data_IF_780168953165
#
_entry.id   IF_780168953165
#
_cell.length_a   1.000
_cell.length_b   1.000
_cell.length_c   1.000
_cell.angle_alpha   90.00
_cell.angle_beta   90.00
_cell.angle_gamma   90.00
#
_symmetry.space_group_name_H-M   'P 1'
#
loop_
_entity.id
_entity.type
_entity.pdbx_description
1 polymer ?
#
# COMPACT_ATOMS: atom_id res chain seq x y z
N UNK A 1 -0.78 -6.63 11.27
CA UNK A 1 -0.41 -5.50 10.32
C UNK A 1 -1.44 -6.03 9.20
N UNK A 2 -2.07 -5.91 8.40
CA UNK A 2 -3.00 -6.86 7.76
C UNK A 2 -1.89 -6.58 6.06
N UNK A 3 -1.92 -7.43 5.30
CA UNK A 3 -1.35 -7.41 3.85
C UNK A 3 -1.92 -6.16 2.86
N UNK A 4 -3.12 -6.03 3.07
CA UNK A 4 -3.29 -4.75 2.20
C UNK A 4 -2.39 -3.44 2.56
N UNK A 5 -1.71 -3.24 3.89
CA UNK A 5 -0.68 -2.26 4.20
C UNK A 5 0.19 -2.12 3.71
N UNK A 6 0.99 -3.27 2.70
CA UNK A 6 1.82 -3.53 1.72
C UNK A 6 1.12 -2.90 0.43
N UNK A 7 0.56 -2.47 0.23
CA UNK A 7 -0.27 -1.66 -1.14
C UNK A 7 0.44 0.00 -0.97
N UNK A 8 0.27 0.55 -0.11
CA UNK A 8 0.48 2.22 0.42
C UNK A 8 2.05 1.93 -0.17
N UNK A 9 2.32 0.84 0.51
CA UNK A 9 4.12 0.87 1.13
C UNK A 9 4.54 0.77 -0.41
N UNK A 10 4.08 -0.22 -0.82
CA UNK A 10 5.00 -0.77 -2.76
C UNK A 10 4.56 0.60 -3.73
N UNK A 11 3.24 1.21 -4.00
CA UNK A 11 3.14 2.14 -4.47
C UNK A 11 4.06 3.50 -4.09
N UNK A 12 4.16 4.08 -2.54
CA UNK A 12 4.95 4.47 -2.62
C UNK A 12 6.45 4.47 -3.21
N UNK A 13 7.29 3.53 -2.39
CA UNK A 13 8.45 3.03 -3.36
C UNK A 13 8.28 3.35 -4.78
N UNK A 14 7.62 2.59 -5.58
CA UNK A 14 7.79 2.91 -7.18
C UNK A 14 7.77 4.03 -7.24
N UNK A 15 6.94 4.94 -6.64
CA UNK A 15 6.79 6.35 -6.72
C UNK A 15 8.01 6.86 -6.21
N UNK A 16 8.50 6.79 -5.38
CA UNK A 16 9.80 7.46 -4.72
C UNK A 16 11.15 7.16 -5.74
N UNK A 17 11.13 6.16 -6.29
CA UNK A 17 11.77 5.37 -7.39
C UNK A 17 11.31 6.25 -8.63
N UNK A 18 10.45 6.56 -9.37
CA UNK A 18 10.19 7.50 -10.20
C UNK A 18 10.92 8.85 -10.26
N UNK A 19 10.71 9.44 -9.00
CA UNK A 19 10.56 10.77 -8.53
C UNK A 19 12.17 11.27 -8.54
N UNK A 20 12.37 10.06 -7.86
CA UNK A 20 14.07 10.01 -7.94
C UNK A 20 14.55 10.27 -9.22
N UNK A 21 14.11 8.90 -10.12
CA UNK A 21 14.87 9.20 -11.79
C UNK A 21 14.50 10.27 -12.11
N UNK A 22 13.32 10.75 -12.14
CA UNK A 22 13.34 12.04 -12.68
C UNK A 22 13.94 13.65 -11.65
N UNK A 23 14.78 13.43 -11.03
CA UNK A 23 15.49 14.80 -10.26
C UNK A 23 14.46 15.53 -9.65
N UNK A 24 13.72 14.81 -8.91
CA UNK A 24 13.07 15.48 -8.01
C UNK A 24 14.05 16.49 -6.82
N UNK A 25 13.95 17.72 -6.94
CA UNK A 25 14.86 18.41 -6.29
C UNK A 25 14.75 17.87 -4.37
N UNK A 26 13.52 17.53 -4.18
CA UNK A 26 13.73 16.87 -2.41
C UNK A 26 12.41 16.41 -2.64
N UNK A 27 13.08 14.79 -1.97
CA UNK A 27 11.78 13.73 -1.49
C UNK A 27 12.11 13.22 -0.64
N UNK A 28 10.67 13.54 0.08
CA UNK A 28 10.59 12.91 1.32
C UNK A 28 9.53 11.84 1.64
N UNK A 29 9.88 10.81 1.38
CA UNK A 29 9.37 9.13 1.85
C UNK A 29 8.76 9.12 3.10
N UNK A 30 7.55 8.90 3.40
CA UNK A 30 6.45 8.94 4.60
C UNK A 30 5.63 7.97 4.15
N UNK A 31 6.15 6.26 5.05
CA UNK A 31 5.03 5.31 5.26
C UNK A 31 4.47 5.48 6.45
N UNK A 32 3.12 5.51 6.43
CA UNK A 32 1.88 5.56 7.81
C UNK A 32 1.79 4.13 7.63
N UNK A 33 2.45 3.40 8.62
CA UNK A 33 2.01 1.88 8.88
C UNK A 33 1.07 1.79 10.33
N UNK A 34 0.14 2.38 9.64
CA UNK A 34 -0.93 2.25 10.64
C UNK A 34 -2.55 2.92 10.28
N UNK A 35 -3.39 2.01 11.14
CA UNK A 35 -4.80 2.26 10.85
C UNK A 35 -4.96 3.83 10.64
N UNK A 36 -6.02 4.05 9.96
CA UNK A 36 -6.61 5.36 9.48
C UNK A 36 -7.68 5.99 10.55
N UNK A 37 -7.89 5.54 11.49
CA UNK A 37 -9.68 5.56 12.43
C UNK A 37 -9.44 6.92 12.93
N UNK A 38 -8.45 7.30 13.14
CA UNK A 38 -8.74 8.85 13.87
C UNK A 38 -9.06 9.99 12.83
N UNK A 39 -8.04 9.32 11.66
CA UNK A 39 -8.28 10.63 11.04
C UNK A 39 -9.41 10.69 9.71
N UNK A 40 -9.84 8.41 9.74
CA UNK A 40 -11.44 8.41 8.89
C UNK A 40 -12.19 9.00 10.40
N UNK A 41 -12.39 9.30 11.63
CA UNK A 41 -13.22 9.52 12.49
C UNK A 41 -13.37 11.08 12.52
N UNK A 42 -12.61 11.63 12.00
CA UNK A 42 -12.55 13.39 11.59
C UNK A 42 -13.16 13.39 11.11
N UNK A 43 -12.47 12.76 9.59
CA UNK A 43 -13.68 12.39 8.14
C UNK A 43 -14.78 12.73 8.41
N UNK A 44 -15.13 11.55 9.12
CA UNK A 44 -16.50 11.33 9.52
C UNK A 44 -17.47 12.11 10.36
N UNK A 45 -16.64 12.74 11.43
CA UNK A 45 -17.58 13.58 12.11
C UNK A 45 -17.58 15.30 11.34
N UNK A 46 -16.50 15.64 10.47
CA UNK A 46 -16.85 16.44 9.67
C UNK A 46 -18.12 16.39 8.36
N UNK A 47 -18.71 15.06 8.40
CA UNK A 47 -19.22 14.44 7.38
C UNK A 47 -20.46 14.99 8.04
N UNK A 48 -20.41 14.44 9.34
CA UNK A 48 -21.93 14.58 10.03
C UNK A 48 -22.21 15.94 10.70
N UNK A 49 -21.00 16.68 11.03
CA UNK A 49 -21.06 18.31 11.02
C UNK A 49 -21.68 18.91 9.85
N UNK A 50 -21.08 18.46 8.59
CA UNK A 50 -21.35 19.61 7.57
C UNK A 50 -22.58 19.27 6.89
N UNK A 51 -23.31 17.58 7.11
CA UNK A 51 -24.34 16.80 6.52
C UNK A 51 -24.94 16.44 7.13
N UNK A 52 -26.25 17.29 7.80
CA UNK A 52 -27.02 16.59 8.81
C UNK A 52 -27.94 15.68 8.29
N UNK A 53 -28.13 15.55 7.11
CA UNK A 53 -29.02 14.04 6.56
C UNK A 53 -27.55 13.59 5.97
N UNK A 54 -27.63 11.89 5.93
CA UNK A 54 -26.47 10.87 5.43
C UNK A 54 -26.47 10.78 3.99
N UNK A 55 -27.71 10.71 3.26
CA UNK A 55 -28.48 10.93 1.64
C UNK A 55 -28.30 12.26 1.00
N UNK A 56 -27.50 13.31 1.80
CA UNK A 56 -27.13 14.28 1.01
C UNK A 56 -25.35 14.38 0.57
N UNK A 57 -24.72 12.98 1.17
CA UNK A 57 -23.38 12.60 1.27
C UNK A 57 -23.12 11.71 -0.11
N UNK A 58 -22.95 11.99 -1.11
CA UNK A 58 -22.47 11.77 -2.74
C UNK A 58 -20.96 10.91 -2.69
N UNK A 59 -20.25 9.98 -3.25
CA UNK A 59 -19.11 9.37 -3.76
C UNK A 59 -18.40 10.24 -3.62
N UNK A 60 -18.93 11.32 -4.50
CA UNK A 60 -17.61 12.85 -4.42
C UNK A 60 -17.33 13.54 -3.29
N UNK A 61 -18.13 13.21 -2.35
CA UNK A 61 -17.96 14.43 -1.02
C UNK A 61 -17.10 13.28 -0.18
N UNK A 62 -16.80 12.32 -0.31
CA UNK A 62 -16.06 11.35 0.72
C UNK A 62 -14.13 10.88 -0.52
N UNK A 63 -14.51 10.72 -1.15
CA UNK A 63 -13.66 10.23 -2.53
C UNK A 63 -12.26 11.22 -2.61
N UNK A 64 -12.29 12.15 -2.38
CA UNK A 64 -10.56 12.86 -2.43
C UNK A 64 -10.60 13.54 -1.80
N UNK A 65 -9.08 14.42 -1.68
CA UNK A 65 -8.45 15.41 -1.13
C UNK A 65 -9.64 16.68 -0.39
N UNK A 66 -10.56 16.91 -1.17
CA UNK A 66 -11.41 17.89 -0.99
C UNK A 66 -11.92 18.40 0.41
N UNK A 67 -12.12 17.05 1.50
CA UNK A 67 -11.97 17.38 3.17
C UNK A 67 -11.46 18.18 3.42
N UNK A 68 -9.98 17.69 3.18
CA UNK A 68 -8.53 18.07 3.62
C UNK A 68 -8.41 19.71 3.08
N UNK A 69 -9.06 19.78 1.81
CA UNK A 69 -8.85 21.60 1.57
C UNK A 69 -10.13 22.46 1.96
N UNK A 70 -11.16 21.53 2.32
CA UNK A 70 -12.53 22.38 3.03
C UNK A 70 -11.85 22.19 4.51
N UNK A 71 -11.15 21.55 4.89
CA UNK A 71 -10.33 22.20 6.32
C UNK A 71 -9.60 22.79 6.45
N UNK A 72 -9.16 23.56 5.09
CA UNK A 72 -7.79 24.57 4.98
C UNK A 72 -6.46 23.88 5.67
N UNK A 73 -6.64 23.03 5.28
CA UNK A 73 -4.92 21.73 5.32
C UNK A 73 -4.42 21.58 3.99
N UNK A 74 -4.91 21.81 3.24
CA UNK A 74 -4.37 21.54 1.97
C UNK A 74 -5.09 23.15 0.82
N UNK A 75 -3.90 23.89 0.16
CA UNK A 75 -4.46 25.25 -0.99
C UNK A 75 -5.70 24.90 -1.48
N UNK A 76 -6.49 25.54 -1.72
CA UNK A 76 -7.56 25.86 -2.56
C UNK A 76 -7.07 25.48 -3.78
N UNK A 77 -5.82 25.77 -4.48
CA UNK A 77 -5.91 25.58 -5.89
C UNK A 77 -4.33 24.15 -6.08
N UNK A 78 -5.17 23.60 -6.86
CA UNK A 78 -4.07 21.95 -6.77
C UNK A 78 -2.88 22.34 -7.39
N UNK A 79 -2.27 23.22 -8.12
CA UNK A 79 -0.82 23.71 -8.22
C UNK A 79 -0.26 24.30 -7.22
N UNK A 80 -0.97 24.70 -6.38
CA UNK A 80 0.10 25.35 -5.17
C UNK A 80 0.20 24.42 -3.90
N UNK A 81 1.48 24.53 -3.52
CA UNK A 81 2.45 23.87 -2.28
C UNK A 81 1.55 24.06 -1.32
N UNK A 82 1.45 23.14 -0.51
CA UNK A 82 1.83 21.09 -1.19
C UNK A 82 0.79 21.04 -1.83
N UNK A 83 1.22 20.43 -3.22
CA UNK A 83 0.51 19.65 -4.00
C UNK A 83 0.16 18.20 -3.23
N UNK A 84 -0.95 17.56 -3.39
CA UNK A 84 -1.47 16.50 -2.96
C UNK A 84 -2.31 15.85 -3.85
N UNK A 85 -2.09 14.53 -4.53
CA UNK A 85 -3.02 13.81 -5.12
C UNK A 85 -3.45 12.13 -4.68
N UNK A 86 -4.53 12.15 -4.59
CA UNK A 86 -5.12 10.92 -4.65
C UNK A 86 -4.48 9.98 -5.26
N UNK A 87 -4.19 8.61 -4.68
CA UNK A 87 -3.55 7.35 -5.69
C UNK A 87 -4.03 6.29 -5.22
N UNK A 88 -5.50 6.25 -6.45
CA UNK A 88 -6.40 4.62 -5.75
C UNK A 88 -5.70 3.33 -6.21
N UNK A 89 -6.42 2.55 -5.24
CA UNK A 89 -6.11 0.89 -6.13
C UNK A 89 -6.71 0.15 -5.82
N UNK A 90 -7.29 -0.73 -6.46
CA UNK A 90 -8.17 -1.82 -6.08
C UNK A 90 -8.26 -2.95 -5.14
N UNK A 91 -9.07 -3.92 -5.10
CA UNK A 91 -8.84 -4.57 -4.43
C UNK A 91 -7.68 -5.75 -4.44
N UNK A 92 -7.28 -6.59 -3.41
CA UNK A 92 -6.86 -7.80 -4.05
C UNK A 92 -7.39 -8.97 -3.78
N UNK A 93 -7.30 -9.78 -4.87
CA UNK A 93 -8.41 -11.31 -4.77
C UNK A 93 -8.04 -12.41 -4.68
N UNK A 94 -8.47 -13.45 -4.10
CA UNK A 94 -8.06 -14.70 -4.58
C UNK A 94 -7.67 -15.21 -5.52
N UNK A 95 -7.74 -16.31 -5.94
CA UNK A 95 -7.74 -17.15 -6.96
C UNK A 95 -9.58 -17.53 -7.64
N UNK A 96 -10.20 -17.40 -6.23
CA UNK A 96 -11.49 -17.44 -6.63
C UNK A 96 -12.34 -16.29 -6.58
N UNK A 97 -11.89 -15.32 -7.08
CA UNK A 97 -12.42 -13.99 -7.38
C UNK A 97 -12.68 -13.17 -5.93
N UNK A 98 -12.74 -13.77 -5.11
CA UNK A 98 -13.23 -12.93 -3.79
C UNK A 98 -11.94 -12.18 -2.97
N UNK A 99 -12.56 -11.60 -1.68
CA UNK A 99 -11.63 -10.91 -1.09
C UNK A 99 -10.38 -11.77 -0.84
N UNK A 100 -9.18 -11.24 -1.03
CA UNK A 100 -7.48 -12.21 -0.34
C UNK A 100 -8.36 -12.82 0.98
N UNK A 101 -7.85 -13.97 1.64
CA UNK A 101 -8.16 -14.46 3.26
C UNK A 101 -7.59 -15.91 3.32
N UNK A 102 -7.07 -16.02 4.72
CA UNK A 102 -6.56 -17.28 5.09
C UNK A 102 -7.69 -18.20 4.55
N UNK A 103 -7.18 -19.66 4.72
CA UNK A 103 -8.37 -21.12 4.83
C UNK A 103 -8.75 -20.63 6.19
N UNK A 104 -9.29 -20.19 6.65
CA UNK A 104 -9.26 -19.86 8.39
C UNK A 104 -10.22 -18.57 8.13
N UNK A 105 -10.25 -17.80 7.26
CA UNK A 105 -11.37 -16.49 6.90
C UNK A 105 -11.26 -15.28 7.63
N UNK A 106 -9.75 -15.71 8.40
CA UNK A 106 -8.95 -14.58 8.70
C UNK A 106 -7.96 -13.76 7.74
N UNK A 107 -8.02 -12.45 7.76
CA UNK A 107 -7.03 -11.50 7.90
C UNK A 107 -5.75 -12.31 7.79
N UNK A 108 -4.89 -12.34 6.53
CA UNK A 108 -3.35 -12.42 6.30
C UNK A 108 -2.37 -11.39 7.01
N UNK A 109 -1.71 -11.66 7.51
CA UNK A 109 -0.73 -10.87 7.92
C UNK A 109 0.59 -10.77 7.44
N UNK A 110 0.52 -9.52 6.82
CA UNK A 110 1.61 -8.99 5.95
C UNK A 110 2.87 -10.06 5.92
N UNK A 111 3.20 -10.03 7.28
CA UNK A 111 4.77 -10.79 7.62
C UNK A 111 4.79 -12.28 6.97
N UNK A 112 3.53 -13.14 7.70
CA UNK A 112 3.54 -14.50 7.02
C UNK A 112 3.14 -14.31 5.67
N UNK A 113 2.73 -13.62 4.66
CA UNK A 113 3.02 -13.29 3.10
C UNK A 113 3.90 -13.25 2.70
N UNK A 114 4.73 -12.29 3.44
CA UNK A 114 6.55 -12.19 2.79
C UNK A 114 7.19 -13.54 3.24
N UNK A 115 7.23 -13.99 4.47
CA UNK A 115 8.09 -15.33 4.62
C UNK A 115 7.37 -16.60 3.75
N UNK A 116 5.93 -16.73 3.22
CA UNK A 116 5.84 -17.73 2.22
C UNK A 116 6.08 -17.19 1.14
N UNK A 117 6.13 -16.17 0.69
CA UNK A 117 7.26 -15.56 -0.37
C UNK A 117 8.81 -15.71 -0.85
N UNK A 118 8.89 -15.26 0.40
CA UNK A 118 10.80 -16.03 0.82
C UNK A 118 11.01 -17.35 0.62
N UNK A 119 10.13 -18.21 1.21
CA UNK A 119 10.15 -19.95 1.59
C UNK A 119 9.80 -20.10 -0.09
N UNK A 120 8.91 -19.95 -0.67
CA UNK A 120 8.94 -20.40 -2.44
C UNK A 120 9.85 -20.06 -2.89
N UNK A 121 10.40 -18.98 -3.16
CA UNK A 121 11.65 -18.48 -4.09
C UNK A 121 12.98 -19.55 -3.51
N UNK A 122 13.22 -19.93 -2.05
CA UNK A 122 14.34 -20.49 -1.84
C UNK A 122 13.99 -21.61 -2.03
N UNK A 123 12.66 -22.47 -2.52
CA UNK A 123 12.40 -23.79 -2.59
C UNK A 123 12.88 -23.58 -4.24
N UNK A 124 12.46 -23.07 -4.99
CA UNK A 124 12.73 -23.02 -6.31
C UNK A 124 14.34 -22.48 -6.62
N UNK A 125 14.37 -22.39 -6.12
CA UNK A 125 16.29 -21.70 -6.06
C UNK A 125 17.40 -23.08 -5.83
N UNK A 126 16.84 -24.27 -4.97
CA UNK A 126 17.23 -25.41 -4.82
C UNK A 126 16.53 -26.28 -5.51
N UNK A 127 15.60 -26.47 -6.59
CA UNK A 127 15.26 -27.08 -7.97
C UNK A 127 16.83 -27.50 -8.36
N UNK A 128 16.80 -29.29 -8.58
CA UNK A 128 18.09 -29.25 -9.60
C UNK A 128 18.27 -28.82 -10.65
N UNK A 129 17.30 -28.21 -11.89
CA UNK A 129 17.35 -27.95 -12.92
C UNK A 129 18.04 -26.57 -12.92
N UNK A 130 17.94 -25.46 -11.35
CA UNK A 130 18.50 -24.52 -11.32
C UNK A 130 20.12 -24.94 -11.11
N UNK A 131 21.08 -25.43 -11.96
CA UNK A 131 22.24 -25.78 -12.37
C UNK A 131 23.46 -24.49 -11.63
N UNK A 132 23.27 -24.46 -10.12
CA UNK A 132 24.41 -23.25 -9.76
C UNK A 132 24.58 -23.72 -8.28
N UNK A 133 25.82 -23.92 -7.81
CA UNK A 133 26.16 -24.36 -6.44
C UNK A 133 26.03 -23.17 -5.82
N UNK A 134 25.27 -22.66 -5.29
CA UNK A 134 24.94 -21.61 -4.36
C UNK A 134 25.52 -22.14 -3.05
N UNK A 135 25.85 -20.77 -2.56
CA UNK A 135 26.10 -21.19 -0.59
C UNK A 135 24.65 -20.62 -0.44
N UNK A 136 24.87 -21.11 1.46
CA UNK A 136 23.65 -21.10 2.05
C UNK A 136 23.61 -19.46 2.39
N UNK A 137 24.71 -18.34 1.96
CA UNK A 137 24.50 -17.13 2.33
C UNK A 137 23.42 -16.52 1.01
N UNK A 138 24.02 -16.81 -0.05
CA UNK A 138 23.57 -16.68 -1.54
C UNK A 138 22.43 -16.72 -1.50
N UNK A 139 21.94 -18.22 -1.65
CA UNK A 139 20.60 -18.59 -1.41
C UNK A 139 19.82 -17.57 -0.31
N UNK A 140 20.23 -17.20 0.84
CA UNK A 140 18.99 -16.54 1.46
C UNK A 140 18.64 -14.73 1.46
N UNK A 141 20.00 -14.11 0.95
CA UNK A 141 19.81 -13.05 -0.19
C UNK A 141 19.13 -13.12 -1.49
N UNK A 142 19.45 -13.72 -1.87
CA UNK A 142 18.54 -14.44 -3.39
C UNK A 142 17.56 -14.45 -3.01
N UNK A 143 17.09 -15.32 -2.55
CA UNK A 143 15.16 -15.64 -1.93
C UNK A 143 14.15 -14.33 -1.54
N UNK A 144 15.40 -14.08 -0.55
CA UNK A 144 14.78 -12.73 0.22
C UNK A 144 14.25 -11.16 -1.16
N UNK A 145 15.35 -11.32 -1.69
CA UNK A 145 15.27 -10.06 -3.05
C UNK A 145 14.09 -10.79 -4.06
N UNK A 146 14.44 -12.14 -4.59
CA UNK A 146 13.31 -11.92 -5.26
C UNK A 146 12.19 -12.58 -4.51
N UNK A 147 11.62 -12.95 -3.37
CA UNK A 147 10.96 -13.36 -2.69
C UNK A 147 10.11 -11.73 -2.20
N UNK A 148 10.70 -10.68 -1.82
CA UNK A 148 10.03 -9.58 -1.66
C UNK A 148 9.72 -8.87 -3.36
N UNK A 149 10.63 -8.89 -3.57
CA UNK A 149 10.73 -8.10 -5.57
C UNK A 149 9.52 -8.87 -6.05
N UNK A 150 8.79 -10.12 -6.21
CA UNK A 150 7.80 -10.33 -6.74
C UNK A 150 6.52 -9.96 -5.74
N UNK A 151 6.58 -9.83 -4.86
CA UNK A 151 5.40 -9.27 -3.82
C UNK A 151 5.13 -7.70 -4.30
N UNK A 152 6.31 -7.00 -4.79
CA UNK A 152 5.73 -5.29 -5.21
C UNK A 152 5.47 -5.39 -6.50
#
# INVERSE_FOLDING_TARGET
MHVGNLRSTIIGDTLARMLEYCKAEELISRNHIGDWGIQFGMLIAYLFEKFPNPEDVNESDIGDLQASRRAGWLPKDPNEYPICTHVGFGLVLGDDGKRFRSRSSETVRLVDLLDEAKRRCKVALLEPDNAKEWTEEEIEKTSEAIGYGAVK
#
